data_IF_213825751828
#
_entry.id   IF_213825751828
#
_cell.length_a   1.000
_cell.length_b   1.000
_cell.length_c   1.000
_cell.angle_alpha   90.00
_cell.angle_beta   90.00
_cell.angle_gamma   90.00
#
_symmetry.space_group_name_H-M   'P 1'
#
loop_
_entity.id
_entity.type
_entity.pdbx_description
1 polymer ?
#
# COMPACT_ATOMS: atom_id res chain seq x y z
N UNK A 1 8.88 -13.87 -22.29
CA UNK A 1 7.78 -13.86 -21.14
C UNK A 1 7.97 -13.05 -20.25
N UNK A 2 7.23 -11.48 -20.17
CA UNK A 2 7.23 -10.31 -19.39
C UNK A 2 7.07 -11.23 -17.68
N UNK A 3 8.67 -11.08 -17.35
CA UNK A 3 8.55 -11.69 -16.07
C UNK A 3 7.69 -10.87 -14.59
N UNK A 4 6.97 -11.54 -14.17
CA UNK A 4 5.75 -11.16 -13.45
C UNK A 4 6.40 -10.78 -11.64
N UNK A 5 5.74 -8.85 -11.74
CA UNK A 5 6.45 -8.19 -10.61
C UNK A 5 6.29 -9.16 -9.26
N UNK A 6 6.71 -9.11 -8.52
CA UNK A 6 6.73 -9.27 -7.15
C UNK A 6 6.84 -8.30 -6.14
N UNK A 7 5.73 -8.39 -5.30
CA UNK A 7 6.13 -7.56 -3.81
C UNK A 7 7.32 -7.66 -2.77
N UNK A 8 8.22 -6.99 -2.63
CA UNK A 8 9.17 -7.47 -1.21
C UNK A 8 8.97 -6.77 -0.43
N UNK A 9 8.55 -5.39 -0.11
CA UNK A 9 8.05 -5.51 0.93
C UNK A 9 7.48 -4.06 0.54
N UNK A 10 6.48 -3.83 1.96
CA UNK A 10 5.60 -2.60 2.25
C UNK A 10 6.03 -1.89 3.78
N UNK A 11 6.73 -0.83 3.40
CA UNK A 11 7.23 -0.09 4.56
C UNK A 11 6.46 1.15 4.78
N UNK A 12 5.93 1.13 5.81
CA UNK A 12 5.14 2.65 6.84
C UNK A 12 5.88 3.79 7.24
N UNK A 13 5.98 4.91 6.76
CA UNK A 13 6.25 5.88 7.49
C UNK A 13 6.11 7.18 7.75
N UNK A 14 5.83 6.64 9.13
CA UNK A 14 4.94 7.81 9.40
C UNK A 14 5.86 9.31 9.93
N UNK A 15 5.71 10.42 8.95
CA UNK A 15 6.76 11.49 8.94
C UNK A 15 5.88 12.53 9.60
N UNK A 16 6.51 13.72 10.17
CA UNK A 16 6.11 15.20 10.31
C UNK A 16 6.27 16.02 9.28
N UNK A 17 5.31 16.34 8.89
CA UNK A 17 5.32 17.31 7.44
C UNK A 17 4.88 18.39 7.94
N UNK A 18 5.83 19.63 8.21
CA UNK A 18 5.62 20.62 8.45
C UNK A 18 4.60 21.46 9.36
N UNK A 19 3.17 20.75 9.47
CA UNK A 19 2.28 21.52 11.08
C UNK A 19 1.41 20.30 11.00
N UNK A 20 1.72 19.23 10.48
CA UNK A 20 1.40 17.62 10.88
C UNK A 20 1.96 16.63 10.19
N UNK A 21 1.44 15.15 10.90
CA UNK A 21 2.26 13.97 10.86
C UNK A 21 1.07 13.49 9.27
N UNK A 22 1.74 12.76 8.79
CA UNK A 22 1.56 11.77 7.37
C UNK A 22 2.14 10.72 7.48
N UNK A 23 1.10 9.35 7.09
CA UNK A 23 1.95 8.05 6.86
C UNK A 23 1.87 7.95 5.91
N UNK A 24 3.12 8.01 4.67
CA UNK A 24 3.15 7.53 3.50
C UNK A 24 3.72 5.95 3.63
N UNK A 25 3.54 5.29 2.91
CA UNK A 25 3.82 3.94 2.48
C UNK A 25 4.46 3.94 1.19
N UNK A 26 5.91 2.88 1.20
CA UNK A 26 6.24 2.63 0.36
C UNK A 26 6.10 1.19 -0.04
N UNK A 27 6.22 0.76 -1.09
CA UNK A 27 6.10 -0.76 -1.63
C UNK A 27 7.12 -1.04 -2.95
N UNK A 28 7.61 -1.72 -2.23
CA UNK A 28 9.36 -2.66 -3.19
C UNK A 28 8.74 -3.77 -4.39
N UNK A 29 9.36 -3.80 -5.44
CA UNK A 29 9.14 -5.05 -6.13
C UNK A 29 10.31 -5.41 -6.30
N UNK A 30 10.25 -6.62 -6.88
CA UNK A 30 12.23 -7.88 -6.72
C UNK A 30 12.62 -7.06 -8.42
N UNK A 31 11.91 -5.97 -9.10
CA UNK A 31 12.60 -5.51 -10.26
C UNK A 31 12.66 -3.82 -9.93
N UNK A 32 12.89 -3.48 -8.87
CA UNK A 32 13.40 -2.43 -8.54
C UNK A 32 12.35 -0.90 -8.72
N UNK A 33 11.40 -1.44 -9.01
CA UNK A 33 9.72 -0.54 -9.41
C UNK A 33 9.33 -0.36 -7.72
N UNK A 34 9.47 0.92 -7.42
CA UNK A 34 8.61 0.65 -6.10
C UNK A 34 7.58 2.43 -5.93
N UNK A 35 6.22 2.26 -5.20
CA UNK A 35 5.32 3.04 -5.37
C UNK A 35 5.28 4.04 -3.92
N UNK A 36 4.87 5.18 -3.73
CA UNK A 36 4.41 5.40 -2.68
C UNK A 36 2.69 5.87 -2.62
N UNK A 37 2.27 5.77 -1.64
CA UNK A 37 0.80 6.01 -1.29
C UNK A 37 0.70 6.42 -0.16
N UNK A 38 -0.33 7.49 -0.05
CA UNK A 38 -0.20 7.80 1.44
C UNK A 38 -1.90 7.54 2.44
N UNK A 39 -1.95 7.72 3.32
CA UNK A 39 -3.22 6.82 4.32
C UNK A 39 -4.34 7.78 4.21
N UNK A 40 -4.15 9.40 4.22
CA UNK A 40 -5.31 10.26 4.92
C UNK A 40 -6.07 11.01 6.71
N UNK A 41 -5.23 9.84 7.08
CA UNK A 41 -5.42 9.45 8.38
C UNK A 41 -4.26 10.15 9.41
N UNK A 42 -4.26 11.59 9.42
CA UNK A 42 -3.38 12.40 10.56
C UNK A 42 -3.92 12.26 11.65
N UNK A 43 -2.64 11.98 12.84
CA UNK A 43 -2.76 12.07 14.10
C UNK A 43 -2.67 10.41 14.42
N UNK A 44 -3.20 9.59 13.72
CA UNK A 44 -3.26 8.12 14.07
C UNK A 44 -2.10 7.06 13.03
N UNK A 45 -0.99 7.65 13.01
CA UNK A 45 -0.47 7.10 11.83
C UNK A 45 0.10 5.62 12.79
N UNK A 46 0.49 5.52 13.95
CA UNK A 46 0.73 4.54 14.55
C UNK A 46 -0.23 3.09 14.06
N UNK A 47 -1.48 3.19 14.50
CA UNK A 47 -2.74 2.64 14.05
C UNK A 47 -3.25 2.08 12.43
N UNK A 48 -2.34 3.17 11.77
CA UNK A 48 -2.38 2.80 9.90
C UNK A 48 -0.81 1.63 10.32
N UNK A 49 -0.04 1.84 10.36
CA UNK A 49 1.42 1.65 10.20
C UNK A 49 0.67 -0.13 11.08
N UNK A 50 0.38 -0.24 12.36
CA UNK A 50 -0.32 -1.49 12.74
C UNK A 50 -0.87 -2.64 11.77
N UNK A 51 -2.01 -1.81 11.12
CA UNK A 51 -3.35 -2.19 9.94
C UNK A 51 -2.28 -2.52 8.80
N UNK A 52 -0.92 -1.95 8.60
CA UNK A 52 0.15 -2.09 7.27
C UNK A 52 0.63 -3.18 7.18
N UNK A 53 1.33 -3.34 8.33
CA UNK A 53 2.20 -4.97 9.21
C UNK A 53 1.45 -6.14 8.49
N UNK A 54 -0.43 -6.20 9.34
CA UNK A 54 -0.89 -7.46 9.14
C UNK A 54 -1.27 -7.59 7.84
N UNK A 55 -1.74 -6.86 6.70
CA UNK A 55 -1.99 -6.74 5.45
C UNK A 55 -0.54 -7.25 4.56
N UNK A 56 0.47 -6.89 5.84
CA UNK A 56 2.15 -7.25 4.62
C UNK A 56 2.09 -8.38 4.84
N UNK A 57 1.52 -9.56 5.72
CA UNK A 57 2.16 -10.99 6.20
C UNK A 57 1.46 -11.72 4.48
N UNK A 58 0.53 -11.70 4.14
CA UNK A 58 -0.20 -11.90 2.82
C UNK A 58 -0.08 -11.37 1.85
N UNK A 59 0.75 -10.11 1.38
CA UNK A 59 0.49 -9.30 0.71
C UNK A 59 2.35 -9.71 -0.35
N UNK A 60 3.44 -10.23 1.00
CA UNK A 60 4.38 -10.21 0.02
C UNK A 60 4.19 -11.23 -1.16
N UNK A 61 5.40 -11.23 -1.85
CA UNK A 61 5.21 -12.29 -2.88
C UNK A 61 3.84 -11.82 -4.18
N UNK A 62 3.18 -11.17 -3.75
CA UNK A 62 1.88 -10.83 -4.78
C UNK A 62 2.54 -10.25 -5.60
N UNK A 63 2.32 -10.24 -6.97
CA UNK A 63 1.83 -9.37 -8.17
C UNK A 63 1.24 -7.79 -8.02
N UNK A 64 1.61 -6.91 -7.51
CA UNK A 64 1.07 -5.71 -7.62
C UNK A 64 0.42 -5.28 -8.78
N UNK A 65 0.73 -5.71 -9.74
CA UNK A 65 -0.22 -5.11 -11.36
C UNK A 65 -1.83 -6.21 -10.84
N UNK A 66 -2.20 -6.97 -9.95
CA UNK A 66 -3.38 -7.35 -9.48
C UNK A 66 -4.73 -6.45 -8.66
N UNK A 67 -4.17 -5.26 -8.85
CA UNK A 67 -4.50 -3.87 -8.12
C UNK A 67 -6.35 -4.41 -7.69
N UNK A 68 -7.37 -4.69 -8.31
CA UNK A 68 -8.43 -4.99 -7.80
C UNK A 68 -8.65 -6.21 -7.07
N UNK A 69 -7.70 -7.44 -7.71
CA UNK A 69 -7.53 -8.58 -6.41
C UNK A 69 -7.10 -8.34 -5.43
N UNK A 70 -6.06 -7.22 -5.08
CA UNK A 70 -5.46 -7.41 -3.76
C UNK A 70 -6.70 -6.33 -2.89
N UNK A 71 -7.29 -5.61 -3.39
CA UNK A 71 -7.83 -4.79 -2.54
C UNK A 71 -8.91 -5.49 -2.03
N UNK A 72 -9.56 -5.95 -3.10
CA UNK A 72 -10.53 -7.22 -2.54
C UNK A 72 -10.18 -8.08 -1.63
N UNK A 73 -9.24 -8.64 -1.49
CA UNK A 73 -8.54 -9.80 -0.14
C UNK A 73 -8.32 -8.86 0.79
N UNK A 74 -7.56 -7.65 1.02
CA UNK A 74 -7.58 -6.42 2.10
C UNK A 74 -8.62 -6.00 2.46
N UNK A 75 -9.84 -5.63 1.87
CA UNK A 75 -11.26 -5.07 2.23
C UNK A 75 -12.03 -6.61 3.00
N UNK A 76 -12.01 -7.33 2.74
CA UNK A 76 -12.95 -8.56 3.34
C UNK A 76 -11.84 -9.79 3.78
N UNK A 77 -10.61 -9.43 4.15
CA UNK A 77 -9.77 -10.18 5.03
C UNK A 77 -10.26 -10.08 6.73
N UNK A 78 -10.89 -8.95 6.96
CA UNK A 78 -11.84 -9.13 7.77
C UNK A 78 -13.01 -9.43 8.64
N UNK A 79 -13.90 -9.67 9.57
CA UNK A 79 -14.96 -9.82 9.93
C UNK A 79 -16.05 -8.64 9.75
N UNK A 80 -15.36 -7.95 10.31
CA UNK A 80 -15.84 -6.29 10.04
C UNK A 80 -15.36 -5.49 9.23
N UNK A 81 -16.15 -4.95 8.14
CA UNK A 81 -15.66 -4.39 7.29
C UNK A 81 -15.08 -2.79 7.66
N UNK A 82 -14.20 -2.21 6.56
CA UNK A 82 -14.25 -0.77 6.81
C UNK A 82 -13.35 0.17 7.57
N UNK A 83 -14.37 1.18 8.43
CA UNK A 83 -13.52 1.99 9.44
C UNK A 83 -12.30 3.12 9.15
N UNK A 84 -11.90 4.14 9.89
CA UNK A 84 -11.29 5.43 9.26
C UNK A 84 -9.65 4.46 9.10
N UNK A 85 -9.19 3.64 10.22
CA UNK A 85 -7.55 3.21 10.07
C UNK A 85 -7.77 1.77 8.89
N UNK A 86 -8.33 1.21 8.56
CA UNK A 86 -8.37 -0.35 8.32
C UNK A 86 -8.63 0.74 6.41
N UNK A 87 -9.87 1.47 6.24
CA UNK A 87 -9.58 2.42 5.05
C UNK A 87 -7.86 2.87 4.25
N UNK A 88 -7.88 3.68 5.50
CA UNK A 88 -6.63 4.86 5.60
C UNK A 88 -5.25 3.99 4.80
N UNK A 89 -4.98 2.50 5.43
CA UNK A 89 -4.31 1.79 5.50
C UNK A 89 -4.46 0.52 3.98
N UNK A 90 -5.86 0.45 3.61
CA UNK A 90 -6.08 0.27 2.35
C UNK A 90 -5.40 1.34 1.35
N UNK A 91 -6.32 2.62 1.75
CA UNK A 91 -5.86 3.38 0.55
C UNK A 91 -4.71 3.94 0.38
N UNK A 92 -3.38 3.45 1.29
CA UNK A 92 -2.39 4.05 0.90
C UNK A 92 -1.28 2.81 -0.14
N UNK A 93 -1.98 1.60 0.57
CA UNK A 93 -1.60 0.57 -0.53
C UNK A 93 -1.85 0.49 -1.64
N UNK A 94 -3.30 0.99 -2.13
CA UNK A 94 -3.84 0.93 -3.47
C UNK A 94 -3.21 2.11 -4.37
N UNK A 95 -2.73 3.57 -3.52
CA UNK A 95 -2.51 4.38 -4.31
C UNK A 95 -1.22 3.65 -4.64
N UNK A 96 -0.23 3.10 -3.91
CA UNK A 96 1.04 3.00 -4.31
C UNK A 96 1.30 1.68 -4.96
N UNK A 97 0.11 0.68 -5.32
CA UNK A 97 0.44 -0.47 -6.33
C UNK A 97 -0.46 1.04 -7.65
N UNK A 98 -1.02 1.53 -7.41
CA UNK A 98 -1.45 2.47 -9.01
C UNK A 98 -0.27 3.09 -9.34
N UNK A 99 0.69 3.41 -8.63
CA UNK A 99 1.81 4.32 -8.62
C UNK A 99 3.09 3.67 -9.42
N UNK A 100 3.11 2.18 -8.86
CA UNK A 100 4.22 0.71 -9.75
C UNK A 100 3.44 0.40 -10.50
N UNK A 101 2.22 0.35 -11.36
CA UNK A 101 1.57 0.39 -11.92
C UNK A 101 2.00 1.04 -13.30
N UNK A 102 1.98 2.95 -12.94
CA UNK A 102 2.23 3.51 -13.85
C UNK A 102 3.53 3.83 -14.43
N UNK A 103 4.75 3.38 -13.11
CA UNK A 103 6.13 3.24 -13.85
C UNK A 103 6.43 2.29 -14.63
N UNK A 104 5.71 1.21 -14.33
CA UNK A 104 6.06 0.21 -14.76
C UNK A 104 5.44 -0.09 -15.98
N UNK A 105 4.39 0.50 -16.52
CA UNK A 105 4.02 1.03 -17.92
C UNK A 105 4.78 1.75 -18.69
N UNK A 106 5.25 2.96 -17.95
CA UNK A 106 5.84 4.24 -18.74
C UNK A 106 5.09 4.95 -18.88
N UNK A 107 3.91 5.23 -18.25
CA UNK A 107 2.38 6.35 -18.33
C UNK A 107 2.66 7.07 -17.05
N UNK A 108 1.64 8.20 -17.10
CA UNK A 108 0.85 8.58 -15.80
C UNK A 108 -0.07 8.12 -15.26
N UNK A 109 -0.16 7.92 -14.04
CA UNK A 109 -1.31 7.90 -13.51
C UNK A 109 -2.68 8.46 -13.92
#
# INVERSE_FOLDING_TARGET
>A
MTTKLKITAIKPYPVWVGTRNQMLVKIETDQGIFGWGESGLSGREKAVAGAIEHYREFLIGRDPMQIGRIWQEIYRSQYFEGGRVLQAAISAIDIALHDIKGKALGVPV
#
